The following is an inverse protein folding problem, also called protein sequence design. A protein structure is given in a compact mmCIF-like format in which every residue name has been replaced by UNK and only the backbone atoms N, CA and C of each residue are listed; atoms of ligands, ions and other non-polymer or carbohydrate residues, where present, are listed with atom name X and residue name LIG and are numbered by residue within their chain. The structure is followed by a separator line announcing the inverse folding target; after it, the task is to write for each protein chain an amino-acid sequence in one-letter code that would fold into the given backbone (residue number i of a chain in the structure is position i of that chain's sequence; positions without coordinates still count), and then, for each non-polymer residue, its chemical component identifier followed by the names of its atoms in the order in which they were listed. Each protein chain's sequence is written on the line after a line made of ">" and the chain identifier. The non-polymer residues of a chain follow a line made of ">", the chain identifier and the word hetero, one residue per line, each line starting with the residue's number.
data_IF_083549366503
#
_entry.id   IF_083549366503
#
_cell.length_a   1.000
_cell.length_b   1.000
_cell.length_c   1.000
_cell.angle_alpha   90.00
_cell.angle_beta   90.00
_cell.angle_gamma   90.00
#
_symmetry.space_group_name_H-M   'P 1'
#
loop_
_entity.id
_entity.type
_entity.pdbx_description
1 polymer ?
#
# COMPACT_ATOMS: atom_id res chain seq x y z
N UNK A 1 -18.16 -11.99 -1.92
CA UNK A 1 -17.86 -11.40 -0.06
C UNK A 1 -16.96 -9.74 -0.14
N UNK A 2 -15.40 -10.41 -0.57
CA UNK A 2 -14.31 -9.37 -0.17
C UNK A 2 -14.73 -8.15 -1.14
N UNK A 3 -15.72 -7.78 -2.17
CA UNK A 3 -15.48 -6.67 -2.93
C UNK A 3 -16.38 -5.69 -2.18
N UNK A 4 -17.00 -5.55 -1.10
CA UNK A 4 -17.78 -4.47 -0.40
C UNK A 4 -16.58 -3.74 0.39
N UNK A 5 -15.69 -5.01 1.26
CA UNK A 5 -14.83 -4.41 2.34
C UNK A 5 -13.52 -4.02 1.59
N UNK A 6 -13.56 -3.95 0.14
CA UNK A 6 -12.20 -3.30 -0.08
C UNK A 6 -12.65 -2.37 -0.84
N UNK A 7 -14.28 -1.95 -1.20
CA UNK A 7 -14.66 -0.58 -1.36
C UNK A 7 -14.55 0.72 -0.07
N UNK A 8 -15.18 0.24 0.33
CA UNK A 8 -14.51 0.29 2.20
C UNK A 8 -13.54 1.26 2.74
N UNK A 9 -12.59 -0.09 2.69
CA UNK A 9 -11.19 0.22 2.57
C UNK A 9 -10.70 1.35 2.08
N UNK A 10 -10.69 1.58 0.71
CA UNK A 10 -10.36 2.17 -0.35
C UNK A 10 -11.01 4.10 0.00
N UNK A 11 -12.00 3.89 0.24
CA UNK A 11 -13.12 5.15 0.71
C UNK A 11 -12.51 5.65 2.11
N UNK A 12 -12.25 4.75 3.03
CA UNK A 12 -11.24 5.15 4.34
C UNK A 12 -9.97 5.50 3.99
N UNK A 13 -9.08 4.98 3.09
CA UNK A 13 -7.87 5.25 2.69
C UNK A 13 -7.86 6.93 2.08
N UNK A 14 -8.54 7.09 1.36
CA UNK A 14 -9.21 8.36 0.32
C UNK A 14 -9.03 9.40 1.28
N UNK A 15 -10.01 9.25 2.69
CA UNK A 15 -10.31 10.14 3.70
C UNK A 15 -9.12 10.37 4.63
N UNK A 16 -8.16 9.17 4.82
CA UNK A 16 -6.89 9.48 5.75
C UNK A 16 -6.11 10.27 5.08
N UNK A 17 -5.95 10.59 3.52
CA UNK A 17 -5.03 11.44 2.74
C UNK A 17 -4.34 12.61 3.38
N UNK A 18 -5.33 13.60 3.80
CA UNK A 18 -4.50 14.92 4.55
C UNK A 18 -4.50 14.91 5.84
N UNK A 19 -4.33 13.77 6.67
CA UNK A 19 -4.07 12.99 7.74
C UNK A 19 -2.44 12.76 7.65
N UNK A 20 -2.46 11.37 6.70
CA UNK A 20 -0.94 10.96 6.51
C UNK A 20 -0.18 12.25 5.30
N UNK A 21 -1.28 13.41 4.91
CA UNK A 21 0.29 14.40 4.09
C UNK A 21 0.76 15.20 5.04
N UNK A 22 -0.16 15.83 6.45
CA UNK A 22 -0.11 16.56 7.61
C UNK A 22 1.74 15.71 8.56
N UNK A 23 1.43 14.64 8.57
CA UNK A 23 2.14 13.84 9.14
C UNK A 23 3.42 13.93 8.60
N UNK A 24 3.72 13.92 7.82
CA UNK A 24 4.85 13.74 6.91
C UNK A 24 5.46 15.27 6.91
N UNK A 25 4.40 16.29 7.54
CA UNK A 25 5.01 17.60 6.95
C UNK A 25 4.55 18.44 5.81
N UNK A 26 4.03 17.62 4.98
CA UNK A 26 2.97 18.60 3.75
C UNK A 26 2.00 19.49 4.40
N UNK A 27 2.26 20.79 4.05
CA UNK A 27 1.25 21.94 4.77
C UNK A 27 0.32 22.23 3.61
N UNK A 28 -0.77 23.31 3.75
CA UNK A 28 -1.26 23.88 2.54
C UNK A 28 -0.62 24.98 1.89
N UNK A 29 0.76 25.29 2.43
CA UNK A 29 1.24 26.05 1.54
C UNK A 29 2.19 25.33 0.80
N UNK A 30 2.13 24.88 1.05
CA UNK A 30 3.13 23.71 -0.12
C UNK A 30 2.62 22.98 -1.26
N UNK A 31 0.98 22.65 -1.09
CA UNK A 31 -0.33 22.43 -2.20
C UNK A 31 -0.31 23.73 -2.62
N UNK A 32 -0.35 24.87 -2.58
CA UNK A 32 -1.14 25.75 -2.73
C UNK A 32 -0.10 26.41 -4.05
N UNK A 33 1.37 26.38 -3.56
CA UNK A 33 2.24 26.40 -4.93
C UNK A 33 3.07 25.65 -4.95
N UNK A 34 1.91 24.24 -5.58
CA UNK A 34 2.40 23.07 -5.97
C UNK A 34 3.38 22.57 -6.30
N UNK A 35 3.73 21.94 -4.82
CA UNK A 35 5.14 21.46 -4.69
C UNK A 35 4.81 20.26 -4.48
N UNK A 36 5.65 19.07 -5.02
CA UNK A 36 5.50 17.46 -5.41
C UNK A 36 6.27 17.43 -3.79
N UNK A 37 5.98 16.14 -4.04
CA UNK A 37 6.30 15.21 -2.51
C UNK A 37 8.09 15.08 -2.82
N UNK A 38 8.44 14.97 -1.72
CA UNK A 38 9.53 15.02 -1.90
C UNK A 38 10.46 13.27 -1.84
N UNK A 39 11.35 12.87 -2.37
CA UNK A 39 12.17 11.15 -2.24
C UNK A 39 11.19 10.58 -0.93
N UNK A 40 12.23 11.39 -0.26
CA UNK A 40 12.01 11.16 1.56
C UNK A 40 10.38 10.49 1.70
N UNK A 41 9.72 11.51 1.47
CA UNK A 41 8.12 11.78 1.98
C UNK A 41 7.57 10.65 1.11
N UNK A 42 7.38 10.47 -0.35
CA UNK A 42 7.33 9.07 -1.28
C UNK A 42 7.99 8.01 -0.38
N UNK A 43 8.98 7.79 -0.14
CA UNK A 43 9.00 6.16 0.65
C UNK A 43 8.40 6.25 2.01
N UNK A 44 8.08 7.09 3.10
CA UNK A 44 7.26 6.74 4.04
C UNK A 44 6.41 6.66 3.64
N UNK A 45 5.21 7.29 2.69
CA UNK A 45 4.01 7.04 2.55
C UNK A 45 3.93 5.93 1.62
N UNK A 46 4.87 5.40 0.92
CA UNK A 46 4.91 3.89 0.45
C UNK A 46 4.89 2.66 1.30
N UNK A 47 5.73 2.88 2.17
CA UNK A 47 5.77 2.37 3.34
C UNK A 47 4.15 2.25 4.08
N UNK A 48 3.79 2.95 4.41
CA UNK A 48 2.65 3.36 4.96
C UNK A 48 1.04 2.47 4.56
N UNK A 49 1.47 3.19 3.15
CA UNK A 49 0.68 2.08 2.21
C UNK A 49 0.54 0.36 1.79
N UNK A 50 1.65 0.43 1.93
CA UNK A 50 2.14 -1.52 1.81
C UNK A 50 1.49 -2.02 3.25
N UNK A 51 1.79 -1.07 4.87
CA UNK A 51 1.70 -1.85 5.71
C UNK A 51 -0.11 -1.34 5.92
N UNK A 52 -1.04 -0.37 5.36
CA UNK A 52 -2.56 -0.42 5.53
C UNK A 52 -3.03 -1.47 4.41
N UNK A 53 -1.97 -1.89 3.93
CA UNK A 53 -2.56 -2.89 2.50
C UNK A 53 -2.46 -4.43 3.34
N UNK A 54 -1.54 -4.78 4.05
CA UNK A 54 -0.85 -5.43 5.08
C UNK A 54 -2.44 -6.04 6.07
N UNK A 55 -2.87 -4.98 6.68
CA UNK A 55 -3.17 -5.23 7.75
C UNK A 55 -4.88 -5.09 7.14
N UNK A 56 -5.20 -4.89 6.20
CA UNK A 56 -6.18 -5.28 5.19
C UNK A 56 -6.36 -6.50 4.99
N UNK A 57 -5.76 -7.23 4.03
CA UNK A 57 -5.58 -8.80 3.62
C UNK A 57 -5.47 -9.34 4.73
N UNK A 58 -4.90 -9.32 6.09
CA UNK A 58 -4.81 -10.31 7.15
C UNK A 58 -6.03 -9.62 8.08
N UNK A 59 -6.92 -8.95 7.78
CA UNK A 59 -8.27 -8.30 8.64
C UNK A 59 -9.10 -9.93 7.51
N UNK A 60 -9.37 -9.43 6.44
CA UNK A 60 -9.62 -10.68 5.48
C UNK A 60 -9.45 -11.70 5.30
N UNK A 61 -8.55 -12.21 6.73
CA UNK A 61 -8.44 -14.06 6.51
C UNK A 61 -7.17 -14.28 5.81
N UNK A 62 -6.44 -13.23 5.16
CA UNK A 62 -5.25 -14.00 4.35
C UNK A 62 -4.19 -14.24 5.39
N UNK A 63 -3.11 -14.68 5.37
CA UNK A 63 -1.64 -15.11 6.18
C UNK A 63 -0.68 -15.08 5.11
N UNK A 64 0.39 -14.23 6.30
CA UNK A 64 1.79 -14.50 4.96
C UNK A 64 2.27 -16.18 4.52
N UNK A 65 3.01 -15.91 3.89
CA UNK A 65 3.48 -17.22 3.19
C UNK A 65 4.30 -17.81 4.68
N UNK A 66 4.31 -19.10 4.36
CA UNK A 66 5.47 -19.74 5.50
C UNK A 66 6.59 -19.84 4.20
N UNK A 67 7.91 -19.88 5.11
CA UNK A 67 9.37 -20.00 4.97
C UNK A 67 9.38 -20.65 3.79
N UNK A 68 8.99 -22.39 3.70
CA UNK A 68 8.83 -23.28 2.52
C UNK A 68 7.99 -23.16 1.37
N UNK A 69 6.68 -22.26 1.83
CA UNK A 69 5.95 -22.13 0.32
C UNK A 69 6.58 -20.78 -0.16
N UNK A 70 7.43 -20.08 0.57
CA UNK A 70 8.13 -19.07 -0.50
C UNK A 70 9.45 -19.73 -0.85
N UNK A 71 10.16 -20.35 -0.60
CA UNK A 71 10.94 -21.30 -1.39
C UNK A 71 10.18 -21.85 -2.61
N UNK A 72 9.24 -22.32 -2.21
CA UNK A 72 8.45 -23.00 -3.78
C UNK A 72 7.91 -22.15 -4.43
N UNK A 73 7.59 -20.82 -3.91
CA UNK A 73 6.84 -19.73 -5.00
C UNK A 73 8.06 -19.01 -5.39
N UNK A 74 9.48 -18.94 -4.87
CA UNK A 74 10.18 -18.72 -5.57
C UNK A 74 11.06 -19.32 -6.98
N UNK A 75 10.97 -20.62 -6.48
CA UNK A 75 11.51 -21.41 -7.35
C UNK A 75 9.83 -21.72 -8.70
N UNK A 76 8.87 -21.44 -8.21
CA UNK A 76 7.86 -21.14 -9.07
C UNK A 76 6.82 -20.45 -8.83
N UNK A 77 7.18 -19.52 -9.92
CA UNK A 77 6.37 -17.87 -9.54
C UNK A 77 4.77 -18.09 -9.87
N UNK A 78 4.19 -19.11 -10.48
CA UNK A 78 2.90 -19.56 -10.54
C UNK A 78 1.74 -20.50 -9.81
N UNK A 79 3.04 -20.56 -8.40
CA UNK A 79 2.45 -21.18 -7.58
C UNK A 79 1.76 -19.82 -6.27
N UNK A 80 2.35 -18.58 -6.64
CA UNK A 80 2.38 -17.38 -6.10
C UNK A 80 0.69 -17.40 -5.91
N UNK A 81 -0.09 -17.50 -7.03
CA UNK A 81 -1.56 -16.88 -7.12
C UNK A 81 -2.43 -18.05 -6.66
N UNK A 82 -2.01 -19.61 -6.78
CA UNK A 82 -2.48 -20.43 -6.30
C UNK A 82 -2.77 -20.50 -4.70
N UNK A 83 -1.67 -20.51 -4.16
CA UNK A 83 -1.33 -19.91 -2.43
C UNK A 83 -2.23 -19.18 -2.43
N UNK A 84 -2.40 -18.38 -3.04
CA UNK A 84 -3.33 -16.84 -2.51
C UNK A 84 -5.05 -17.67 -2.89
N UNK A 85 -5.59 -18.07 -3.73
CA UNK A 85 -6.15 -17.87 -3.95
C UNK A 85 -7.28 -19.39 -3.16
N UNK A 86 -6.58 -20.21 -3.41
CA UNK A 86 -6.84 -21.60 -2.27
C UNK A 86 -6.56 -21.72 -1.20
N UNK A 87 -5.37 -21.29 -0.59
CA UNK A 87 -4.85 -21.47 0.85
C UNK A 87 -4.99 -20.21 1.61
N UNK A 88 -5.30 -18.67 1.13
CA UNK A 88 -5.09 -17.74 1.55
C UNK A 88 -4.20 -17.25 2.08
N UNK A 89 -2.87 -17.88 1.45
CA UNK A 89 -1.40 -17.25 1.51
C UNK A 89 -0.80 -16.17 0.71
N UNK A 90 -1.06 -15.23 1.36
CA UNK A 90 -0.04 -14.34 0.23
C UNK A 90 1.29 -13.87 0.33
N UNK A 91 1.80 -14.06 -0.72
CA UNK A 91 3.84 -13.75 -0.58
C UNK A 91 4.12 -12.71 -0.23
N UNK A 92 3.29 -11.15 -1.11
CA UNK A 92 3.63 -9.95 -0.50
C UNK A 92 3.22 -9.55 1.11
N UNK A 93 2.22 -10.15 1.67
CA UNK A 93 2.22 -9.87 3.26
C UNK A 93 3.71 -10.07 4.31
N UNK A 94 4.17 -9.31 4.14
CA UNK A 94 5.37 -9.20 4.64
C UNK A 94 5.91 -7.78 4.79
N UNK A 95 6.91 -7.34 5.92
CA UNK A 95 7.15 -6.05 5.95
C UNK A 95 7.87 -5.46 4.23
N UNK A 96 7.81 -3.67 4.38
CA UNK A 96 7.93 -3.35 3.15
C UNK A 96 9.36 -3.71 2.68
N UNK A 97 10.42 -3.32 3.59
CA UNK A 97 11.94 -3.93 3.41
C UNK A 97 12.27 -5.28 3.07
N UNK A 98 11.36 -6.47 3.23
CA UNK A 98 11.07 -7.40 2.76
C UNK A 98 10.52 -7.70 1.55
N UNK A 99 10.18 -6.52 0.47
CA UNK A 99 9.48 -6.64 -0.43
C UNK A 99 10.19 -7.06 -1.71
N UNK A 100 10.10 -8.05 -2.63
CA UNK A 100 10.93 -8.65 -3.78
C UNK A 100 10.46 -8.30 -4.72
N UNK A 101 11.40 -8.58 -6.09
CA UNK A 101 11.47 -8.41 -7.18
C UNK A 101 10.38 -6.86 -7.55
N UNK A 102 10.80 -5.75 -6.92
CA UNK A 102 10.66 -4.67 -7.12
C UNK A 102 8.90 -4.24 -6.95
N UNK A 103 8.28 -5.26 -6.06
CA UNK A 103 6.78 -4.92 -5.57
C UNK A 103 6.41 -3.91 -5.35
N UNK A 104 7.57 -2.64 -4.74
CA UNK A 104 7.46 -1.82 -3.79
C UNK A 104 7.26 -0.94 -4.87
N UNK A 105 7.38 -1.07 -6.35
CA UNK A 105 7.34 0.33 -6.99
C UNK A 105 5.55 0.74 -7.19
N UNK A 106 4.67 -0.37 -7.30
CA UNK A 106 2.93 0.23 -7.22
C UNK A 106 2.85 1.12 -6.15
N UNK A 107 3.70 1.06 -4.81
CA UNK A 107 3.61 1.92 -3.41
C UNK A 107 4.05 3.31 -3.68
N UNK A 108 5.24 3.37 -4.37
CA UNK A 108 5.89 4.41 -4.69
C UNK A 108 5.40 5.68 -6.10
N UNK A 109 5.17 4.61 -7.09
CA UNK A 109 3.98 4.86 -8.01
C UNK A 109 2.54 6.08 -7.80
N UNK A 110 2.00 4.92 -6.82
CA UNK A 110 0.68 5.89 -6.30
C UNK A 110 0.66 6.51 -5.45
N UNK A 111 1.73 6.46 -4.57
CA UNK A 111 2.45 7.71 -3.27
C UNK A 111 2.31 8.37 -4.04
N UNK A 112 3.70 9.07 -5.62
CA UNK A 112 3.93 10.10 -6.04
C UNK A 112 3.08 10.94 -6.69
N UNK A 113 2.10 10.19 -7.03
CA UNK A 113 1.07 11.03 -7.92
C UNK A 113 0.14 10.96 -7.26
N UNK A 114 -0.30 10.46 -6.22
CA UNK A 114 -1.01 11.24 -5.06
C UNK A 114 -1.93 12.26 -5.15
N UNK A 115 -1.01 13.50 -5.04
CA UNK A 115 -1.32 15.01 -5.14
C UNK A 115 -2.16 15.09 -6.41
N UNK A 116 -2.23 14.35 -7.50
CA UNK A 116 -2.56 14.77 -8.51
C UNK A 116 -3.77 14.13 -8.69
N UNK A 117 -4.56 13.14 -7.86
CA UNK A 117 -5.67 12.18 -8.00
C UNK A 117 -6.61 13.11 -6.84
N UNK A 118 -5.88 13.65 -5.95
CA UNK A 118 -6.64 14.13 -4.26
C UNK A 118 -6.83 15.71 -4.49
N UNK A 119 -8.77 15.80 -4.70
CA UNK A 119 -9.09 17.31 -4.19
C UNK A 119 -8.57 17.99 -2.94
N UNK A 120 -8.06 19.11 -3.58
CA UNK A 120 -7.65 20.11 -2.22
C UNK A 120 -8.89 20.24 -1.56
N UNK A 121 -9.70 19.95 -0.18
CA UNK A 121 -10.88 19.92 0.66
C UNK A 121 -10.71 20.92 1.56
N UNK A 122 -9.41 21.72 1.56
CA UNK A 122 -9.41 23.13 2.67
C UNK A 122 -8.83 22.67 3.79
N UNK A 123 -8.83 21.37 3.93
CA UNK A 123 -8.30 20.69 5.36
C UNK A 123 -7.06 20.62 5.71
N UNK A 124 -6.21 20.64 4.88
CA UNK A 124 -4.86 20.35 4.91
C UNK A 124 -4.30 21.61 5.82
#
# INVERSE_FOLDING_TARGET
>A
KFKTVKKWSNIYNANAIPTKLRSIGYTKEHWDNGKQLSEKQVAILAEVEHNRWNVEELLLGYRPVTKKEQEEIEQKAALKNKKRDEEYAHYDIRPYNDLRNGSEKYDIALTRHLLLIVKQDGKL
#
